data_IF_879100971936
#
_entry.id   IF_879100971936
#
_cell.length_a   1.000
_cell.length_b   1.000
_cell.length_c   1.000
_cell.angle_alpha   90.00
_cell.angle_beta   90.00
_cell.angle_gamma   90.00
#
_symmetry.space_group_name_H-M   'P 1'
#
loop_
_entity.id
_entity.type
_entity.pdbx_description
1 polymer ?
#
# COMPACT_ATOMS: atom_id res chain seq x y z
N UNK A 1 7.24 -13.99 6.70
CA UNK A 1 7.74 -13.32 7.04
C UNK A 1 7.64 -12.55 8.07
N UNK A 2 7.66 -12.07 9.14
CA UNK A 2 7.25 -11.68 10.39
C UNK A 2 7.44 -10.18 10.50
N UNK A 3 6.44 -9.12 11.32
CA UNK A 3 6.87 -8.07 11.61
C UNK A 3 7.88 -7.98 12.12
N UNK A 4 8.53 -6.98 12.07
CA UNK A 4 9.39 -6.15 12.86
C UNK A 4 9.28 -4.93 13.69
N UNK A 5 9.36 -4.84 15.12
CA UNK A 5 9.15 -4.03 15.78
C UNK A 5 10.33 -2.75 15.23
N UNK A 6 10.66 -1.47 15.20
CA UNK A 6 11.21 -0.57 14.87
C UNK A 6 11.22 0.57 16.80
N UNK A 7 10.02 0.28 17.27
CA UNK A 7 9.59 1.50 18.41
C UNK A 7 8.79 0.70 18.41
N UNK A 8 8.06 1.41 20.20
CA UNK A 8 6.84 0.52 21.01
C UNK A 8 5.37 0.80 20.30
N UNK A 9 5.86 1.83 19.25
CA UNK A 9 4.48 2.43 18.35
C UNK A 9 4.51 2.22 16.84
N UNK A 10 5.79 1.46 16.01
CA UNK A 10 6.42 1.58 14.79
C UNK A 10 6.51 0.03 14.15
N UNK A 11 5.97 -0.75 13.67
CA UNK A 11 6.25 -1.84 13.08
C UNK A 11 6.52 -1.43 11.70
N UNK A 12 6.79 -2.73 11.18
CA UNK A 12 7.15 -3.16 9.51
C UNK A 12 7.34 -4.65 9.01
N UNK A 13 6.41 -4.69 7.88
CA UNK A 13 6.96 -6.43 7.46
C UNK A 13 8.42 -5.33 6.42
N UNK A 14 9.18 -6.45 6.57
CA UNK A 14 10.04 -6.36 5.81
C UNK A 14 10.50 -6.47 4.22
N UNK A 15 11.15 -5.73 3.68
CA UNK A 15 11.45 -6.01 2.18
C UNK A 15 11.39 -7.33 1.53
N UNK A 16 10.76 -7.69 0.40
CA UNK A 16 10.85 -9.31 0.12
C UNK A 16 11.82 -9.04 -1.69
N UNK A 17 12.94 -9.41 -1.86
CA UNK A 17 13.96 -9.12 -2.30
C UNK A 17 13.33 -10.01 -3.76
N UNK A 18 12.81 -11.01 -3.02
CA UNK A 18 12.51 -12.24 -4.40
C UNK A 18 11.21 -11.96 -5.23
N UNK A 19 10.90 -10.65 -5.15
CA UNK A 19 9.22 -10.47 -5.94
C UNK A 19 9.14 -8.95 -5.82
N UNK A 20 10.55 -8.33 -4.93
CA UNK A 20 10.36 -6.61 -4.92
C UNK A 20 9.53 -5.67 -4.01
N UNK A 21 9.32 -6.78 -3.45
CA UNK A 21 7.88 -5.92 -2.38
C UNK A 21 8.45 -5.60 -1.47
N UNK A 22 8.14 -4.25 -1.99
CA UNK A 22 8.61 -3.21 -0.39
C UNK A 22 8.52 -3.31 1.07
N UNK A 23 9.04 -2.51 1.51
CA UNK A 23 8.64 -2.63 3.05
C UNK A 23 7.55 -1.79 3.13
N UNK A 24 6.49 -2.42 4.34
CA UNK A 24 5.29 -1.77 4.21
C UNK A 24 5.27 -1.45 6.08
N UNK A 25 5.01 -0.31 6.44
CA UNK A 25 5.17 0.09 7.48
C UNK A 25 3.64 0.11 8.43
N UNK A 26 4.03 0.16 9.97
CA UNK A 26 2.40 0.22 10.63
C UNK A 26 2.83 1.09 11.97
N UNK A 27 1.94 2.49 11.83
CA UNK A 27 1.72 2.99 13.36
C UNK A 27 1.06 2.93 13.80
N UNK A 28 1.12 2.59 15.52
CA UNK A 28 0.19 2.31 16.67
C UNK A 28 -0.21 3.72 16.88
N UNK A 29 -1.16 4.23 16.87
CA UNK A 29 -1.70 5.11 17.87
C UNK A 29 -2.83 4.71 19.11
N UNK A 30 -3.21 5.36 20.07
CA UNK A 30 -4.07 5.03 20.91
C UNK A 30 -5.41 5.06 20.70
N UNK A 31 -5.91 5.99 19.24
CA UNK A 31 -7.51 6.07 18.69
C UNK A 31 -7.35 5.20 17.57
N UNK A 32 -6.48 5.73 16.58
CA UNK A 32 -6.08 5.11 14.99
C UNK A 32 -4.81 4.47 14.97
N UNK A 33 -4.75 3.62 14.01
CA UNK A 33 -3.92 2.94 13.07
C UNK A 33 -3.41 3.61 11.50
N UNK A 34 -2.18 3.41 12.09
CA UNK A 34 -2.30 4.45 9.70
C UNK A 34 -0.76 3.18 9.72
N UNK A 35 -1.42 2.81 8.18
CA UNK A 35 -0.56 2.01 7.57
C UNK A 35 0.59 2.79 6.17
N UNK A 36 1.68 2.59 5.98
CA UNK A 36 2.45 3.12 5.12
C UNK A 36 2.70 2.65 3.52
N UNK A 37 1.91 3.16 2.65
CA UNK A 37 1.73 2.34 1.17
C UNK A 37 1.03 1.24 1.30
N UNK A 38 0.18 0.62 0.32
CA UNK A 38 -0.72 -0.43 0.04
C UNK A 38 -0.02 -1.65 -0.30
N UNK A 39 0.74 -1.86 -0.61
CA UNK A 39 1.78 -2.80 -1.17
C UNK A 39 1.85 -2.69 -2.76
N UNK A 40 2.08 -4.32 -2.94
CA UNK A 40 2.33 -4.46 -4.17
C UNK A 40 0.78 -5.16 -4.89
N UNK A 41 0.52 -6.13 -4.13
CA UNK A 41 -1.00 -7.18 -4.38
C UNK A 41 -1.62 -7.33 -3.76
N UNK A 42 -2.75 -7.79 -3.59
CA UNK A 42 -3.59 -8.34 -3.04
C UNK A 42 -3.11 -9.80 -2.09
N UNK A 43 -2.17 -10.50 -2.40
CA UNK A 43 -1.48 -11.36 -1.87
C UNK A 43 -0.35 -10.61 -0.36
N UNK A 44 0.05 -9.25 -0.98
CA UNK A 44 1.29 -8.89 -0.59
C UNK A 44 0.13 -7.97 0.84
N UNK A 45 -1.10 -7.24 0.73
CA UNK A 45 -1.77 -6.62 1.53
C UNK A 45 -2.26 -7.74 2.68
N UNK A 46 -2.71 -9.20 1.79
CA UNK A 46 -3.08 -10.02 2.69
C UNK A 46 -1.71 -10.91 4.06
N UNK A 47 -0.63 -10.81 3.36
CA UNK A 47 0.48 -11.47 4.27
C UNK A 47 0.64 -10.29 5.31
N UNK A 48 0.58 -8.98 5.02
CA UNK A 48 0.98 -7.75 5.89
C UNK A 48 -0.34 -8.26 7.12
N UNK A 49 -1.29 -8.05 6.75
CA UNK A 49 -2.08 -8.04 7.20
C UNK A 49 -2.22 -9.55 8.30
N UNK A 50 -1.84 -10.20 7.78
CA UNK A 50 -1.65 -11.48 8.85
C UNK A 50 -0.50 -11.93 9.66
N UNK A 51 0.26 -10.90 9.40
CA UNK A 51 1.61 -10.38 10.20
C UNK A 51 1.10 -9.39 11.27
N UNK A 52 0.22 -8.92 10.70
CA UNK A 52 -0.12 -7.86 11.87
C UNK A 52 -1.05 -8.46 12.66
N UNK A 53 -2.12 -9.22 12.75
CA UNK A 53 -3.03 -10.44 13.77
C UNK A 53 -1.78 -11.23 14.40
N UNK A 54 -0.57 -12.02 13.82
CA UNK A 54 -0.13 -12.51 14.67
C UNK A 54 0.89 -11.50 15.74
N UNK A 55 0.76 -10.40 15.69
CA UNK A 55 1.28 -9.41 16.42
C UNK A 55 0.32 -8.63 17.79
N UNK A 56 -0.88 -9.58 17.52
CA UNK A 56 -2.39 -8.57 18.24
C UNK A 56 -2.69 -7.16 18.23
N UNK A 57 -2.12 -6.92 16.62
CA UNK A 57 -2.28 -5.78 15.89
C UNK A 57 -3.89 -5.45 14.86
N UNK A 58 -4.46 -4.79 15.22
CA UNK A 58 -5.75 -4.12 14.01
C UNK A 58 -5.55 -4.03 13.09
N UNK A 59 -6.24 -4.61 11.73
CA UNK A 59 -5.65 -3.89 10.53
C UNK A 59 -5.64 -1.85 10.96
N UNK A 60 -4.99 -1.65 9.71
CA UNK A 60 -4.81 0.24 10.00
C UNK A 60 -6.56 0.93 9.75
N UNK A 61 -7.12 1.41 10.47
CA UNK A 61 -7.85 2.46 9.97
C UNK A 61 -7.54 3.77 9.09
N UNK A 62 -6.33 3.62 8.86
CA UNK A 62 -5.89 4.65 7.26
C UNK A 62 -4.77 3.91 6.80
N UNK A 63 -4.86 3.91 5.39
CA UNK A 63 -3.34 3.82 4.90
C UNK A 63 -3.06 5.23 3.98
N UNK A 64 -1.55 5.67 4.22
CA UNK A 64 -1.33 6.49 3.00
C UNK A 64 0.20 6.19 2.47
N UNK A 65 -0.33 6.70 0.71
CA UNK A 65 0.28 6.17 -0.41
C UNK A 65 1.54 7.12 -0.15
N UNK A 66 3.10 6.73 -0.56
CA UNK A 66 4.12 7.69 -0.57
C UNK A 66 4.25 8.07 -2.29
N UNK A 67 4.04 7.49 -2.75
CA UNK A 67 3.89 7.57 -4.32
C UNK A 67 3.65 6.75 -5.33
N UNK A 68 3.24 6.83 -6.34
CA UNK A 68 2.26 6.31 -7.20
C UNK A 68 3.05 4.84 -7.82
N UNK A 69 4.35 4.50 -7.61
CA UNK A 69 4.41 3.09 -8.17
C UNK A 69 3.89 2.15 -7.80
N UNK A 70 3.72 0.83 -8.69
CA UNK A 70 2.64 -0.27 -8.82
C UNK A 70 2.88 -1.23 -7.57
N UNK A 71 4.30 -1.02 -6.63
CA UNK A 71 4.61 -2.35 -5.81
C UNK A 71 4.16 -1.62 -4.45
N UNK A 72 3.86 0.15 -4.98
CA UNK A 72 3.31 0.85 -3.52
C UNK A 72 1.52 0.85 -3.42
N UNK A 73 1.35 1.10 -4.63
CA UNK A 73 0.19 1.21 -4.76
C UNK A 73 -1.03 0.19 -5.35
N UNK A 74 -0.98 -0.67 -6.11
CA UNK A 74 -1.65 -1.97 -6.41
C UNK A 74 -2.40 -2.84 -5.85
N UNK A 75 -1.67 -2.55 -4.67
CA UNK A 75 -2.79 -3.22 -3.31
C UNK A 75 -4.18 -2.92 -2.56
N UNK A 76 -3.78 -1.20 -2.94
CA UNK A 76 -5.03 -0.40 -2.59
C UNK A 76 -6.48 -1.15 -2.72
N UNK A 77 -7.09 -1.98 -3.91
CA UNK A 77 -8.11 -2.58 -3.44
C UNK A 77 -8.55 -3.81 -2.95
N UNK A 78 -7.40 -3.79 -1.76
CA UNK A 78 -7.63 -4.79 -0.64
C UNK A 78 -7.31 -4.60 0.55
N UNK A 79 -7.31 -3.06 0.64
CA UNK A 79 -7.12 -2.68 2.21
C UNK A 79 -8.17 -2.71 2.92
N UNK A 80 -7.93 -2.77 4.29
CA UNK A 80 -9.25 -2.05 5.15
C UNK A 80 -8.87 -0.93 5.36
N UNK A 81 -9.81 0.07 5.50
CA UNK A 81 -10.01 1.35 6.25
C UNK A 81 -9.99 2.59 4.73
N UNK A 82 -9.75 3.34 5.09
CA UNK A 82 -9.44 4.55 4.48
C UNK A 82 -8.16 4.76 3.89
N UNK A 83 -8.26 5.25 2.53
CA UNK A 83 -6.86 5.78 1.75
C UNK A 83 -6.50 7.12 1.28
N UNK A 84 -5.61 7.12 1.41
CA UNK A 84 -5.40 9.05 1.59
C UNK A 84 -3.73 8.89 0.43
N UNK A 85 -4.05 9.77 -0.86
CA UNK A 85 -2.88 9.61 -1.15
C UNK A 85 -2.72 11.36 -1.85
N UNK A 86 -1.33 11.99 -2.48
CA UNK A 86 -1.11 12.99 -2.91
C UNK A 86 -1.83 13.19 -4.12
N UNK A 87 -2.74 14.05 -4.65
CA UNK A 87 -3.12 13.73 -5.88
C UNK A 87 -2.52 13.68 -7.16
N UNK A 88 -1.55 14.00 -7.44
CA UNK A 88 -0.96 13.66 -8.17
C UNK A 88 -0.72 12.14 -8.44
N UNK A 89 -0.88 11.42 -7.44
CA UNK A 89 -0.67 9.75 -7.33
C UNK A 89 -2.01 9.21 -7.68
N UNK A 90 -2.67 9.78 -7.15
CA UNK A 90 -4.43 9.39 -7.60
C UNK A 90 -4.86 10.07 -9.34
N UNK A 91 -3.97 10.80 -9.51
CA UNK A 91 -3.86 11.29 -10.98
C UNK A 91 -3.15 10.11 -12.31
N UNK A 92 -2.27 9.64 -11.38
CA UNK A 92 -1.53 8.43 -12.35
C UNK A 92 -2.01 7.20 -12.03
N UNK A 93 -2.90 7.18 -10.90
CA UNK A 93 -3.52 5.89 -10.86
C UNK A 93 -4.89 5.72 -11.70
N UNK A 94 -5.49 7.11 -11.91
CA UNK A 94 -6.95 7.06 -13.08
C UNK A 94 -6.38 6.54 -14.42
N UNK A 95 -5.09 6.95 -15.19
CA UNK A 95 -4.10 6.68 -16.03
C UNK A 95 -4.19 5.24 -15.84
N UNK A 96 -4.05 4.44 -15.27
CA UNK A 96 -3.42 3.05 -14.59
C UNK A 96 -4.96 2.18 -14.57
N UNK A 97 -6.00 2.86 -13.74
CA UNK A 97 -7.37 2.11 -14.19
C UNK A 97 -7.21 1.85 -15.53
N UNK A 98 -7.37 3.09 -16.33
CA UNK A 98 -7.72 3.20 -17.92
C UNK A 98 -6.99 2.25 -19.08
N UNK A 99 -5.67 2.13 -18.62
CA UNK A 99 -4.92 1.17 -19.25
C UNK A 99 -5.26 0.06 -19.03
N UNK A 100 -5.64 -0.25 -17.75
CA UNK A 100 -6.34 -1.81 -16.67
C UNK A 100 -7.43 -3.03 -17.68
N UNK A 101 -8.76 -1.37 -18.26
CA UNK A 101 -9.64 -1.93 -18.69
C UNK A 101 -9.08 -2.28 -20.02
N UNK A 102 -7.87 -2.63 -20.68
CA UNK A 102 -7.11 -3.35 -21.45
C UNK A 102 -6.45 -4.73 -20.94
N UNK A 103 -7.51 -5.93 -21.18
CA UNK A 103 -7.11 -7.14 -20.52
C UNK A 103 -5.52 -7.85 -21.00
N UNK A 104 -4.79 -7.02 -22.10
CA UNK A 104 -3.35 -6.83 -22.57
C UNK A 104 -2.47 -6.25 -21.57
N UNK A 105 -2.48 -5.43 -20.87
CA UNK A 105 -1.98 -4.56 -20.09
C UNK A 105 -1.03 -5.31 -19.04
N UNK A 106 -1.98 -6.57 -18.47
CA UNK A 106 -1.32 -7.22 -17.26
C UNK A 106 -0.08 -8.17 -17.81
N UNK A 107 -0.48 -8.49 -19.14
CA UNK A 107 0.30 -9.05 -20.14
C UNK A 107 1.89 -8.49 -20.53
N UNK A 108 1.61 -7.06 -20.64
CA UNK A 108 2.78 -6.36 -20.99
C UNK A 108 3.39 -6.14 -19.81
N UNK A 109 3.21 -5.90 -18.62
CA UNK A 109 4.11 -5.32 -17.29
C UNK A 109 4.54 -6.91 -16.94
N UNK A 110 3.91 -7.80 -16.91
CA UNK A 110 4.89 -9.13 -16.84
C UNK A 110 5.50 -9.62 -17.81
N UNK A 111 5.87 -9.38 -18.82
CA UNK A 111 6.70 -9.25 -20.07
C UNK A 111 8.61 -8.19 -19.84
N UNK A 112 8.00 -6.78 -18.96
CA UNK A 112 8.46 -5.87 -18.84
C UNK A 112 9.04 -5.63 -17.63
N UNK A 113 8.49 -6.66 -16.79
CA UNK A 113 9.28 -6.87 -15.18
C UNK A 113 9.35 -8.36 -15.07
N UNK A 114 10.27 -8.81 -14.34
CA UNK A 114 10.17 -9.99 -14.00
C UNK A 114 9.19 -10.29 -12.61
N UNK A 115 9.73 -9.49 -11.76
CA UNK A 115 9.17 -9.29 -10.55
C UNK A 115 7.90 -9.10 -10.58
N UNK A 116 7.23 -8.32 -11.09
CA UNK A 116 5.82 -8.28 -11.59
C UNK A 116 5.16 -9.68 -11.92
N UNK A 117 6.15 -10.40 -12.91
CA UNK A 117 5.56 -11.83 -13.09
C UNK A 117 5.70 -12.71 -12.51
N UNK A 118 6.00 -12.37 -11.64
CA UNK A 118 6.35 -13.73 -10.49
C UNK A 118 5.14 -13.43 -9.43
N UNK A 119 5.08 -11.77 -8.76
CA UNK A 119 4.54 -11.64 -8.07
C UNK A 119 2.24 -12.03 -8.38
N UNK A 120 2.11 -11.41 -9.40
CA UNK A 120 1.00 -11.66 -10.36
C UNK A 120 0.50 -12.95 -11.55
N UNK A 121 1.66 -14.30 -10.90
CA UNK A 121 1.46 -15.71 -11.14
C UNK A 121 0.30 -15.95 -10.75
N UNK A 122 -0.43 -16.46 -12.28
CA UNK A 122 -2.14 -16.88 -12.41
C UNK A 122 -2.82 -15.64 -12.47
N UNK A 123 -2.57 -14.38 -12.12
CA UNK A 123 -3.58 -13.39 -12.12
C UNK A 123 -3.59 -13.20 -13.76
N UNK A 124 -4.75 -12.65 -14.09
CA UNK A 124 -5.14 -12.41 -15.57
C UNK A 124 -5.67 -10.82 -15.28
N UNK A 125 -6.14 -10.40 -14.59
CA UNK A 125 -6.53 -9.11 -14.69
C UNK A 125 -5.90 -7.89 -13.37
N UNK A 126 -6.21 -6.83 -13.74
CA UNK A 126 -5.94 -5.53 -12.86
C UNK A 126 -6.99 -5.08 -11.94
N UNK A 127 -6.85 -4.64 -11.03
CA UNK A 127 -8.27 -4.20 -9.76
C UNK A 127 -7.31 -2.84 -9.57
N UNK A 128 -7.11 -1.81 -10.59
CA UNK A 128 -6.55 -0.50 -9.73
C UNK A 128 -7.28 0.30 -9.22
N UNK A 129 -7.38 0.66 -8.01
CA UNK A 129 -8.65 1.86 -7.36
C UNK A 129 -7.33 2.93 -7.08
N UNK A 130 -8.45 4.05 -7.35
CA UNK A 130 -7.88 5.23 -6.68
C UNK A 130 -8.36 5.74 -5.04
N UNK A 131 -7.21 6.44 -4.59
CA UNK A 131 -7.19 6.33 -3.22
C UNK A 131 -8.57 7.48 -2.60
N UNK A 132 -8.93 6.99 -1.91
CA UNK A 132 -10.32 7.69 -1.11
C UNK A 132 -10.19 9.12 -0.83
N UNK A 133 -9.19 9.63 -0.25
CA UNK A 133 -9.11 11.21 0.40
C UNK A 133 -7.48 11.41 -0.28
N UNK A 134 -7.53 12.56 -1.14
CA UNK A 134 -6.23 13.57 -2.02
C UNK A 134 -5.89 14.32 -1.02
N UNK A 135 -4.65 14.93 -0.44
CA UNK A 135 -4.68 16.09 -0.44
C UNK A 135 -3.65 16.80 -1.24
N UNK A 136 -3.13 18.41 -1.29
CA UNK A 136 -2.03 18.75 -2.30
C UNK A 136 -0.85 19.16 -1.84
N UNK A 137 -1.20 20.13 -0.73
CA UNK A 137 0.35 20.39 0.13
C UNK A 137 1.01 19.46 1.23
N UNK A 138 -0.09 19.59 2.12
CA UNK A 138 0.05 18.63 3.66
C UNK A 138 -1.32 18.52 4.01
N UNK A 139 -1.10 17.44 4.92
CA UNK A 139 -2.25 16.72 5.81
C UNK A 139 -1.76 16.61 7.46
N UNK A 140 -2.45 16.55 7.87
CA UNK A 140 -2.14 15.96 9.61
C UNK A 140 -3.33 14.84 10.13
N UNK A 141 -2.42 13.94 10.68
CA UNK A 141 -3.43 12.92 11.47
C UNK A 141 -3.45 12.77 12.77
N UNK A 142 -4.40 12.67 13.75
CA UNK A 142 -3.88 12.91 14.87
C UNK A 142 -4.62 11.46 15.46
N UNK A 143 -3.37 10.40 15.45
CA UNK A 143 -3.61 8.89 15.93
C UNK A 143 -3.85 9.09 17.40
N UNK A 144 -4.24 9.72 18.25
CA UNK A 144 -4.23 9.60 19.95
C UNK A 144 -2.97 10.08 20.31
N UNK A 145 -1.97 9.30 21.03
CA UNK A 145 -0.90 9.75 21.30
C UNK A 145 0.30 9.88 20.05
N UNK A 146 -0.25 10.00 19.05
CA UNK A 146 1.14 10.32 17.72
C UNK A 146 0.13 11.41 16.85
N UNK A 147 1.12 12.07 16.55
CA UNK A 147 0.67 12.86 15.07
C UNK A 147 1.59 12.52 13.87
N UNK A 148 0.70 12.26 12.41
CA UNK A 148 1.55 11.39 11.39
C UNK A 148 1.53 13.10 10.74
N UNK A 149 2.32 13.92 10.27
CA UNK A 149 2.25 14.93 9.76
C UNK A 149 3.08 14.65 7.73
N UNK A 150 1.73 14.26 7.09
CA UNK A 150 1.87 13.71 5.73
C UNK A 150 2.39 15.34 4.99
N UNK A 151 3.34 15.58 3.92
CA UNK A 151 3.49 16.88 3.16
C UNK A 151 3.97 15.98 1.78
N UNK A 152 3.72 16.82 0.55
CA UNK A 152 4.43 16.71 -0.65
C UNK A 152 5.67 17.33 -0.86
N UNK A 153 6.71 16.56 -1.55
CA UNK A 153 8.33 16.89 -1.30
C UNK A 153 8.70 16.83 -3.03
#
# INVERSE_FOLDING_TARGET
>A
MGLKNLTKNIYFLPHEPEVDRPMLAYVKGDKFSLAVDAGYSKKHVQDFYRALRSCDLKEPDFTVITHWHYDHTFGLHDISGVSIAHQKTNLFLREQQDRANDKKYIDILKKDDTHFAKEYAGENELNIVIADIEYVEKMTLNLGNITAHIFHT
#
